data_IF_869097982357
#
_entry.id   IF_869097982357
#
_cell.length_a   1.000
_cell.length_b   1.000
_cell.length_c   1.000
_cell.angle_alpha   90.00
_cell.angle_beta   90.00
_cell.angle_gamma   90.00
#
_symmetry.space_group_name_H-M   'P 1'
#
loop_
_entity.id
_entity.type
_entity.pdbx_description
1 polymer ?
#
# COMPACT_ATOMS: atom_id res chain seq x y z
N UNK A 1 -27.28 8.81 -6.07
CA UNK A 1 -26.68 8.93 -7.68
C UNK A 1 -25.17 9.41 -7.65
N UNK A 2 -24.40 8.89 -8.89
CA UNK A 2 -23.18 9.93 -9.09
C UNK A 2 -23.47 11.03 -9.72
N UNK A 3 -22.49 11.80 -9.80
CA UNK A 3 -22.39 13.09 -11.07
C UNK A 3 -22.85 12.66 -12.45
N UNK A 4 -22.34 11.27 -12.56
CA UNK A 4 -21.80 10.99 -14.38
C UNK A 4 -23.30 10.70 -14.02
N UNK A 5 -23.64 9.90 -13.36
CA UNK A 5 -25.69 9.44 -13.76
C UNK A 5 -26.34 10.82 -13.29
N UNK A 6 -26.03 11.90 -12.60
CA UNK A 6 -27.09 13.26 -12.87
C UNK A 6 -27.07 13.49 -13.91
N UNK A 7 -25.54 14.16 -14.62
CA UNK A 7 -25.48 14.35 -16.21
C UNK A 7 -26.46 13.59 -17.08
N UNK A 8 -25.93 12.22 -17.50
CA UNK A 8 -26.73 11.67 -18.26
C UNK A 8 -28.20 11.64 -18.10
N UNK A 9 -29.17 11.39 -16.63
CA UNK A 9 -30.34 11.53 -16.35
C UNK A 9 -31.14 12.65 -16.94
N UNK A 10 -30.15 13.78 -16.91
CA UNK A 10 -30.75 15.31 -16.63
C UNK A 10 -30.72 15.40 -18.18
N UNK A 11 -29.71 14.78 -19.29
CA UNK A 11 -29.53 14.82 -20.41
C UNK A 11 -30.94 13.95 -21.47
N UNK A 12 -31.03 13.02 -20.47
CA UNK A 12 -32.10 12.07 -21.09
C UNK A 12 -33.76 12.63 -20.81
N UNK A 13 -33.74 13.13 -19.74
CA UNK A 13 -35.21 13.95 -19.41
C UNK A 13 -35.46 14.73 -20.13
N UNK A 14 -34.48 15.86 -20.65
CA UNK A 14 -34.55 17.04 -21.39
C UNK A 14 -34.59 16.11 -23.34
N UNK A 15 -34.30 14.98 -23.21
CA UNK A 15 -34.59 14.51 -24.33
C UNK A 15 -33.26 14.86 -25.69
N UNK A 16 -32.20 15.44 -24.74
CA UNK A 16 -31.37 16.26 -25.58
C UNK A 16 -29.88 14.66 -25.71
N UNK A 17 -29.12 14.50 -27.35
CA UNK A 17 -28.32 14.07 -27.52
C UNK A 17 -27.26 14.36 -26.68
N UNK A 18 -25.90 13.61 -26.39
CA UNK A 18 -24.27 13.87 -26.34
C UNK A 18 -24.11 15.42 -26.65
N UNK A 19 -24.74 15.23 -28.07
CA UNK A 19 -23.73 16.24 -29.23
C UNK A 19 -24.36 17.62 -28.85
N UNK A 20 -25.79 17.79 -29.07
CA UNK A 20 -26.65 18.48 -28.59
C UNK A 20 -26.48 18.67 -27.07
N UNK A 21 -25.84 18.46 -25.97
CA UNK A 21 -25.52 18.99 -24.39
C UNK A 21 -24.27 19.26 -24.69
N UNK A 22 -23.60 18.47 -25.48
CA UNK A 22 -21.61 18.98 -25.86
C UNK A 22 -21.89 20.89 -26.62
N UNK A 23 -22.46 20.50 -27.56
CA UNK A 23 -22.38 22.24 -28.01
C UNK A 23 -23.17 23.43 -27.17
N UNK A 24 -24.18 23.17 -26.20
CA UNK A 24 -24.94 23.97 -24.95
C UNK A 24 -24.17 24.26 -23.96
N UNK A 25 -23.09 23.12 -23.55
CA UNK A 25 -22.16 23.45 -22.81
C UNK A 25 -20.69 24.19 -22.92
N UNK A 26 -20.52 24.30 -24.34
CA UNK A 26 -20.01 24.74 -24.94
C UNK A 26 -18.25 23.95 -24.94
N UNK A 27 -18.50 22.18 -25.38
CA UNK A 27 -17.55 21.68 -25.09
C UNK A 27 -17.14 20.56 -26.49
N UNK A 28 -17.01 19.66 -25.99
CA UNK A 28 -16.56 18.64 -26.84
C UNK A 28 -17.72 17.11 -26.92
N UNK A 29 -18.16 16.91 -28.01
CA UNK A 29 -18.62 15.28 -27.76
C UNK A 29 -18.21 14.40 -26.60
N UNK A 30 -17.05 13.92 -27.27
CA UNK A 30 -16.47 13.33 -26.45
C UNK A 30 -16.10 13.47 -24.67
N UNK A 31 -15.82 14.70 -24.39
CA UNK A 31 -16.00 15.36 -23.22
C UNK A 31 -17.04 15.42 -22.48
N UNK A 32 -18.26 14.89 -22.92
CA UNK A 32 -19.62 14.57 -22.39
C UNK A 32 -19.72 13.25 -22.32
N UNK A 33 -19.76 12.48 -23.34
CA UNK A 33 -19.43 11.06 -22.99
C UNK A 33 -18.33 10.60 -22.07
N UNK A 34 -17.52 11.40 -22.25
CA UNK A 34 -16.27 11.14 -20.70
C UNK A 34 -16.60 11.07 -19.44
N UNK A 35 -17.47 12.58 -19.15
CA UNK A 35 -18.14 12.57 -17.95
C UNK A 35 -19.68 11.63 -17.66
N UNK A 36 -20.48 11.52 -18.64
CA UNK A 36 -21.36 10.23 -18.43
C UNK A 36 -21.43 8.99 -18.14
N UNK A 37 -19.50 8.49 -18.76
CA UNK A 37 -18.90 7.33 -18.02
C UNK A 37 -18.27 7.27 -17.19
N UNK A 38 -18.16 8.30 -16.40
CA UNK A 38 -17.22 8.43 -15.18
C UNK A 38 -15.85 8.86 -15.72
N UNK A 39 -15.59 8.50 -16.71
CA UNK A 39 -13.93 8.59 -17.16
C UNK A 39 -13.25 9.93 -16.81
N UNK A 40 -13.94 10.76 -17.05
CA UNK A 40 -13.11 12.04 -16.36
C UNK A 40 -14.24 13.06 -15.68
N UNK A 41 -14.09 13.99 -14.61
CA UNK A 41 -15.09 14.66 -13.88
C UNK A 41 -15.22 16.07 -14.89
N UNK A 42 -15.91 17.08 -15.13
CA UNK A 42 -16.07 18.54 -15.04
C UNK A 42 -15.06 19.00 -14.15
N UNK A 43 -14.62 20.14 -14.82
CA UNK A 43 -13.79 20.96 -14.19
C UNK A 43 -15.08 21.81 -14.01
N UNK A 44 -14.26 23.03 -12.86
CA UNK A 44 -15.56 24.10 -12.13
C UNK A 44 -16.19 24.77 -12.81
N UNK A 45 -15.73 25.35 -13.86
CA UNK A 45 -16.09 25.56 -15.03
C UNK A 45 -17.32 25.49 -15.97
N UNK A 46 -17.23 23.92 -15.92
CA UNK A 46 -18.22 23.20 -16.72
C UNK A 46 -18.78 22.75 -15.99
N UNK A 47 -19.27 22.78 -14.59
CA UNK A 47 -19.85 22.04 -13.68
C UNK A 47 -21.09 23.20 -13.59
N UNK A 48 -20.14 24.47 -13.24
CA UNK A 48 -21.66 25.43 -13.22
C UNK A 48 -22.28 25.81 -13.98
N UNK A 49 -21.50 25.61 -15.60
CA UNK A 49 -22.68 25.53 -16.52
C UNK A 49 -23.45 24.48 -16.64
N UNK A 50 -23.16 23.32 -16.21
CA UNK A 50 -24.54 21.85 -16.06
C UNK A 50 -25.11 22.67 -15.25
N UNK A 51 -24.88 23.10 -14.00
CA UNK A 51 -25.69 23.58 -13.02
C UNK A 51 -26.97 24.59 -13.55
N UNK A 52 -26.20 25.42 -13.82
CA UNK A 52 -27.23 26.56 -14.65
C UNK A 52 -28.04 25.68 -15.72
N UNK A 53 -27.52 25.06 -16.65
CA UNK A 53 -28.17 24.44 -17.71
C UNK A 53 -28.98 23.67 -17.25
N UNK A 54 -29.05 23.09 -16.61
CA UNK A 54 -30.54 21.97 -15.93
C UNK A 54 -30.95 22.33 -14.65
N UNK A 55 -30.76 23.63 -14.05
CA UNK A 55 -31.40 24.34 -13.13
C UNK A 55 -31.20 23.42 -11.82
N UNK A 56 -30.06 22.94 -11.43
CA UNK A 56 -29.42 21.82 -10.35
C UNK A 56 -29.29 22.56 -9.30
N UNK A 57 -29.54 22.08 -8.24
CA UNK A 57 -28.79 22.99 -6.80
C UNK A 57 -26.95 22.83 -6.87
N UNK A 58 -26.86 23.78 -6.82
CA UNK A 58 -25.07 23.52 -6.01
C UNK A 58 -24.80 22.99 -5.32
N UNK A 59 -25.39 22.33 -4.34
CA UNK A 59 -24.77 21.93 -3.41
C UNK A 59 -25.04 20.37 -3.36
N UNK A 60 -26.08 19.91 -3.52
CA UNK A 60 -26.28 18.50 -4.08
C UNK A 60 -25.03 18.05 -5.35
N UNK A 61 -24.39 19.03 -6.51
CA UNK A 61 -23.86 18.41 -7.20
C UNK A 61 -22.46 18.58 -6.72
N UNK A 62 -21.82 19.47 -5.97
CA UNK A 62 -20.76 19.64 -4.78
C UNK A 62 -20.49 18.26 -3.65
N UNK A 63 -21.93 17.89 -3.32
CA UNK A 63 -21.65 17.31 -2.45
C UNK A 63 -21.64 15.32 -3.09
N UNK A 64 -22.02 15.48 -4.17
CA UNK A 64 -21.96 13.84 -5.03
C UNK A 64 -20.69 14.04 -6.19
N UNK A 65 -19.89 15.29 -6.48
CA UNK A 65 -18.54 15.75 -6.98
C UNK A 65 -17.45 15.58 -5.67
N UNK A 66 -17.84 15.32 -4.51
CA UNK A 66 -16.79 15.31 -3.68
C UNK A 66 -16.60 14.04 -3.32
N UNK A 67 -17.28 12.96 -3.32
CA UNK A 67 -17.74 11.69 -3.31
C UNK A 67 -16.81 10.65 -3.96
N UNK A 68 -17.19 11.54 -5.31
CA UNK A 68 -15.89 10.67 -6.83
C UNK A 68 -14.71 11.22 -6.22
N UNK A 69 -14.32 12.41 -6.12
CA UNK A 69 -12.95 12.99 -5.78
C UNK A 69 -12.25 12.17 -5.14
N UNK A 70 -13.20 12.17 -3.69
CA UNK A 70 -12.36 11.17 -2.42
C UNK A 70 -12.33 9.37 -2.61
N UNK A 71 -13.09 9.29 -3.77
CA UNK A 71 -13.37 7.88 -4.00
C UNK A 71 -11.59 7.65 -5.46
N UNK A 72 -11.52 8.54 -6.33
CA UNK A 72 -10.36 8.67 -7.15
C UNK A 72 -9.39 8.72 -6.14
N UNK A 73 -9.08 10.09 -5.21
CA UNK A 73 -7.60 10.02 -4.56
C UNK A 73 -7.88 8.65 -3.56
N UNK A 74 -8.56 8.35 -2.89
CA UNK A 74 -8.26 7.08 -2.27
C UNK A 74 -8.17 5.49 -3.22
N UNK A 75 -8.44 5.67 -4.47
CA UNK A 75 -7.70 4.93 -5.32
C UNK A 75 -6.52 5.42 -5.93
N UNK A 76 -5.92 6.54 -6.13
CA UNK A 76 -4.54 6.77 -5.98
C UNK A 76 -3.75 6.42 -4.92
N UNK A 77 -4.48 7.33 -3.60
CA UNK A 77 -3.43 6.58 -2.38
C UNK A 77 -2.99 4.87 -2.12
N UNK A 78 -4.29 4.25 -2.76
CA UNK A 78 -4.31 3.01 -2.82
C UNK A 78 -3.02 2.10 -3.34
N UNK A 79 -2.95 3.06 -5.11
CA UNK A 79 -1.98 2.58 -5.58
C UNK A 79 -0.70 2.95 -5.29
N UNK A 80 -0.25 4.28 -4.75
CA UNK A 80 0.87 4.72 -4.38
C UNK A 80 1.30 3.42 -3.30
N UNK A 81 0.66 3.17 -2.47
CA UNK A 81 0.51 2.24 -0.86
C UNK A 81 1.29 1.30 -1.94
N UNK A 82 0.28 0.28 -2.44
CA UNK A 82 0.64 -0.59 -3.44
C UNK A 82 2.24 -0.95 -3.55
N UNK A 83 2.18 -0.14 -4.96
CA UNK A 83 3.99 0.44 -5.31
C UNK A 83 4.97 0.41 -4.08
N UNK A 84 4.71 1.22 -3.22
CA UNK A 84 5.83 1.35 -1.96
C UNK A 84 5.82 -0.26 -1.35
N UNK A 85 4.91 -0.62 -1.54
CA UNK A 85 4.69 -2.44 -0.68
C UNK A 85 5.52 -3.30 -1.53
N UNK A 86 5.34 -3.10 -2.76
CA UNK A 86 6.27 -4.06 -3.89
C UNK A 86 7.51 -3.90 -4.01
N UNK A 87 8.01 -2.42 -3.44
CA UNK A 87 9.26 -2.26 -3.73
C UNK A 87 10.33 -2.97 -2.31
N UNK A 88 9.59 -2.30 -0.94
CA UNK A 88 9.49 -3.42 0.08
C UNK A 88 10.02 -4.92 -0.21
N UNK A 89 8.33 -5.10 -0.76
CA UNK A 89 8.75 -6.58 -0.52
C UNK A 89 10.19 -6.97 -1.93
N UNK A 90 10.31 -6.57 -2.88
CA UNK A 90 11.18 -7.10 -3.83
C UNK A 90 12.63 -6.30 -2.37
N UNK A 91 13.36 -5.97 -1.81
CA UNK A 91 14.49 -5.82 -1.04
C UNK A 91 14.12 -6.99 0.17
N UNK A 92 13.20 -7.21 0.64
CA UNK A 92 13.06 -8.78 1.14
C UNK A 92 13.11 -9.66 0.55
N UNK A 93 12.96 -10.52 -0.58
CA UNK A 93 13.26 -11.04 -1.39
C UNK A 93 14.75 -11.15 -1.52
N UNK A 94 15.60 -10.14 -2.00
CA UNK A 94 16.30 -9.75 -1.93
C UNK A 94 17.24 -10.43 -1.15
N UNK A 95 17.51 -9.74 -0.07
CA UNK A 95 17.42 -9.95 1.30
C UNK A 95 17.79 -11.77 1.90
N UNK A 96 16.75 -12.23 1.65
CA UNK A 96 16.81 -13.77 1.52
C UNK A 96 17.18 -14.53 0.70
N UNK A 97 17.58 -14.00 -0.56
CA UNK A 97 18.47 -14.92 -1.24
C UNK A 97 19.53 -14.50 -1.09
N UNK A 98 20.24 -13.33 -0.51
CA UNK A 98 21.69 -13.74 0.10
C UNK A 98 21.62 -14.61 1.24
N UNK A 99 21.00 -14.20 2.19
CA UNK A 99 21.10 -15.13 3.63
C UNK A 99 21.11 -17.16 2.84
N UNK A 100 20.42 -16.91 1.79
CA UNK A 100 20.48 -19.09 1.25
C UNK A 100 22.09 -18.82 0.40
N UNK A 101 22.63 -17.77 -0.32
CA UNK A 101 23.50 -18.01 -0.92
C UNK A 101 25.11 -17.57 0.10
N UNK A 102 24.90 -17.20 1.24
CA UNK A 102 25.45 -16.90 2.47
C UNK A 102 25.89 -18.21 3.51
N UNK A 103 24.11 -18.91 3.23
CA UNK A 103 24.34 -20.41 3.58
C UNK A 103 25.16 -21.42 2.58
N UNK A 104 24.85 -21.35 1.67
CA UNK A 104 25.22 -22.50 0.27
C UNK A 104 27.05 -21.97 0.64
N UNK A 105 27.57 -21.02 0.68
CA UNK A 105 28.94 -20.89 0.73
C UNK A 105 29.69 -21.27 2.00
N UNK A 106 28.92 -21.01 3.00
CA UNK A 106 29.13 -22.18 4.24
C UNK A 106 29.26 -23.76 4.12
N UNK A 107 28.58 -24.11 3.82
CA UNK A 107 28.73 -25.46 3.22
C UNK A 107 29.72 -25.84 2.17
N UNK A 108 29.93 -25.27 1.27
CA UNK A 108 31.25 -25.35 1.00
C UNK A 108 32.71 -25.05 1.05
N UNK A 109 32.61 -24.10 2.03
CA UNK A 109 34.06 -23.63 2.45
C UNK A 109 34.07 -23.96 4.26
N UNK A 110 33.37 -24.99 4.31
CA UNK A 110 33.64 -25.91 5.82
C UNK A 110 34.94 -25.83 6.53
N UNK A 111 36.14 -25.25 5.85
CA UNK A 111 37.48 -25.83 6.34
C UNK A 111 38.06 -24.18 6.78
N UNK A 112 37.42 -23.14 6.27
CA UNK A 112 38.25 -22.09 6.24
C UNK A 112 37.28 -21.56 7.39
N UNK A 113 38.45 -21.23 8.94
CA UNK A 113 37.72 -20.02 9.54
C UNK A 113 37.22 -19.19 9.46
N UNK A 114 37.86 -18.29 9.12
CA UNK A 114 37.70 -16.46 8.08
C UNK A 114 36.61 -16.51 7.89
N UNK A 115 36.25 -17.44 6.59
CA UNK A 115 35.33 -17.43 5.97
C UNK A 115 34.31 -17.72 6.49
N UNK A 116 33.72 -18.54 7.18
CA UNK A 116 33.13 -19.27 7.97
C UNK A 116 32.33 -17.94 9.45
N UNK A 117 34.04 -17.28 10.10
CA UNK A 117 33.06 -16.17 10.95
C UNK A 117 32.65 -14.82 10.23
N UNK A 118 33.31 -14.22 8.81
CA UNK A 118 32.88 -13.28 8.15
C UNK A 118 31.87 -13.35 7.95
N UNK A 119 30.95 -14.75 7.30
CA UNK A 119 29.78 -15.12 6.81
C UNK A 119 28.62 -15.33 7.84
N UNK A 120 28.92 -15.99 8.61
CA UNK A 120 28.04 -15.39 9.93
C UNK A 120 27.39 -14.07 10.53
N UNK A 121 28.81 -13.54 10.43
CA UNK A 121 28.10 -11.62 11.16
C UNK A 121 27.60 -11.39 9.83
N UNK A 122 28.11 -11.68 8.67
CA UNK A 122 27.02 -11.35 7.53
C UNK A 122 25.29 -11.72 7.57
N UNK A 123 25.47 -12.76 7.43
CA UNK A 123 23.93 -13.63 7.68
C UNK A 123 23.35 -12.74 9.14
N UNK A 124 24.08 -12.48 10.10
CA UNK A 124 23.56 -11.91 11.36
C UNK A 124 23.05 -10.39 11.11
N UNK A 125 23.80 -9.59 10.08
CA UNK A 125 23.48 -8.34 9.94
C UNK A 125 22.34 -8.21 9.06
N UNK A 126 22.34 -8.89 7.81
CA UNK A 126 21.08 -9.10 7.11
C UNK A 126 19.72 -9.56 7.36
N UNK A 127 19.80 -10.63 8.89
CA UNK A 127 19.05 -11.21 9.39
C UNK A 127 17.91 -9.73 10.17
N UNK A 128 18.73 -9.74 10.76
CA UNK A 128 18.69 -8.03 11.59
C UNK A 128 17.76 -6.77 10.77
N UNK A 129 18.54 -6.69 9.51
CA UNK A 129 17.94 -5.25 8.73
C UNK A 129 17.04 -6.47 8.02
N UNK A 130 16.50 -7.64 8.29
CA UNK A 130 15.69 -8.39 7.55
C UNK A 130 14.07 -7.69 8.36
N UNK A 131 14.22 -7.86 9.95
CA UNK A 131 13.32 -7.61 11.03
C UNK A 131 13.15 -6.37 10.61
N UNK A 132 13.86 -5.52 10.75
CA UNK A 132 13.72 -4.06 10.83
C UNK A 132 12.19 -3.59 9.72
N UNK A 133 12.80 -4.26 8.37
CA UNK A 133 12.39 -3.78 6.97
C UNK A 133 10.79 -4.32 7.49
N UNK A 134 10.66 -5.63 7.95
CA UNK A 134 9.58 -6.39 7.83
C UNK A 134 8.45 -5.57 8.92
N UNK A 135 9.03 -5.08 10.05
CA UNK A 135 8.53 -3.86 11.09
C UNK A 135 7.90 -2.68 10.40
N UNK A 136 8.96 -1.91 9.13
CA UNK A 136 8.40 -1.07 9.08
C UNK A 136 7.82 -0.75 7.73
N UNK A 137 7.29 -2.46 6.96
CA UNK A 137 6.30 -2.86 6.17
C UNK A 137 5.20 -3.06 6.29
N UNK A 138 5.28 -3.59 7.74
CA UNK A 138 3.61 -3.80 8.65
C UNK A 138 3.39 -2.55 9.08
N UNK A 139 4.17 -1.89 9.27
CA UNK A 139 4.06 -0.14 9.63
C UNK A 139 3.05 0.81 8.64
N UNK A 140 3.24 0.41 7.59
CA UNK A 140 3.43 1.15 5.86
C UNK A 140 1.64 0.30 5.83
N UNK A 141 1.54 -0.64 5.77
CA UNK A 141 0.59 -1.66 5.33
C UNK A 141 -0.85 -1.95 6.16
N UNK A 142 -0.57 -1.31 7.85
CA UNK A 142 -1.47 -1.53 8.69
C UNK A 142 -1.55 -0.34 9.57
N UNK A 143 -2.11 0.67 8.74
CA UNK A 143 -2.41 1.98 9.33
C UNK A 143 -2.98 1.83 10.65
N UNK A 144 -2.83 2.78 12.06
CA UNK A 144 -3.60 2.79 13.41
C UNK A 144 -5.05 3.34 13.04
N UNK A 145 -5.93 2.10 13.21
CA UNK A 145 -6.93 2.71 13.64
C UNK A 145 -7.64 3.55 14.78
N UNK A 146 -7.84 4.65 15.16
CA UNK A 146 -8.00 5.14 16.16
C UNK A 146 -9.59 4.59 16.44
N UNK A 147 -9.28 4.61 17.99
CA UNK A 147 -10.45 4.21 19.03
C UNK A 147 -10.66 2.26 19.08
N UNK A 148 -10.27 1.81 17.62
CA UNK A 148 -10.28 -0.04 18.34
C UNK A 148 -8.89 -0.22 18.89
N UNK A 149 -9.39 -1.17 19.81
CA UNK A 149 -8.01 -2.29 20.34
C UNK A 149 -7.54 -3.01 19.05
N UNK A 150 -6.22 -2.78 19.03
CA UNK A 150 -5.40 -3.58 18.31
C UNK A 150 -5.43 -5.24 18.60
N UNK A 151 -5.51 -5.91 17.42
CA UNK A 151 -5.57 -7.46 17.61
C UNK A 151 -4.03 -7.80 17.81
N UNK A 152 -4.14 -8.96 18.44
CA UNK A 152 -2.69 -9.60 18.78
C UNK A 152 -2.22 -10.09 17.16
N UNK A 153 -2.99 -10.33 16.71
CA UNK A 153 -2.39 -11.64 15.46
C UNK A 153 -3.10 -10.39 14.16
N UNK A 154 -2.56 -10.52 13.22
CA UNK A 154 -2.97 -10.06 11.98
C UNK A 154 -3.02 -11.08 10.88
N UNK A 155 -4.30 -11.25 9.75
CA UNK A 155 -3.95 -11.53 8.70
C UNK A 155 -2.36 -11.34 7.72
N UNK A 156 -1.31 -12.03 7.58
CA UNK A 156 -0.25 -11.92 6.82
C UNK A 156 -0.23 -11.35 5.14
N UNK A 157 -0.12 -10.32 4.53
CA UNK A 157 -0.26 -9.82 3.41
C UNK A 157 0.56 -10.60 2.49
N UNK A 158 1.52 -11.63 2.42
CA UNK A 158 2.23 -12.70 1.73
C UNK A 158 1.67 -13.67 2.55
N UNK A 159 1.30 -15.03 1.83
CA UNK A 159 1.15 -15.82 2.28
C UNK A 159 0.24 -16.28 3.21
N UNK A 160 -0.10 -17.35 3.08
CA UNK A 160 -1.14 -18.00 4.17
C UNK A 160 -0.92 -17.77 5.57
N UNK A 161 -1.87 -17.39 6.40
CA UNK A 161 -1.64 -17.32 8.25
C UNK A 161 -1.76 -16.26 8.52
N UNK A 162 -1.28 -16.30 10.09
CA UNK A 162 -1.54 -14.84 10.71
C UNK A 162 0.30 -14.35 11.06
N UNK A 163 0.50 -12.92 11.64
CA UNK A 163 1.39 -12.45 11.99
C UNK A 163 1.28 -11.99 13.15
N UNK A 164 2.37 -11.51 14.01
CA UNK A 164 2.13 -11.29 14.88
C UNK A 164 2.39 -9.67 14.83
N UNK A 165 1.44 -8.61 15.61
CA UNK A 165 1.01 -7.45 15.60
C UNK A 165 2.26 -6.84 16.62
N UNK A 166 3.05 -5.97 16.06
CA UNK A 166 3.93 -5.29 17.00
C UNK A 166 3.23 -3.88 17.49
N UNK A 167 2.10 -3.68 16.52
CA UNK A 167 1.11 -2.02 17.26
C UNK A 167 0.55 -2.54 18.45
N UNK A 168 0.30 -4.13 19.32
CA UNK A 168 -0.33 -4.28 19.88
C UNK A 168 1.04 -4.43 21.11
N UNK A 169 0.65 -4.48 22.51
CA UNK A 169 1.80 -4.35 23.92
C UNK A 169 2.08 -5.47 23.75
N UNK A 170 1.13 -6.33 23.97
CA UNK A 170 1.82 -8.20 23.76
C UNK A 170 2.67 -8.58 22.59
N UNK A 171 2.26 -7.95 21.21
CA UNK A 171 3.17 -8.34 20.04
C UNK A 171 4.20 -7.99 19.81
N UNK A 172 4.75 -6.45 20.60
CA UNK A 172 5.83 -5.66 20.54
C UNK A 172 6.67 -6.39 21.80
N UNK A 173 6.20 -6.77 22.79
CA UNK A 173 7.21 -7.67 23.27
C UNK A 173 7.65 -8.90 23.01
N UNK A 174 6.71 -9.63 22.17
CA UNK A 174 7.43 -11.37 21.80
C UNK A 174 8.06 -10.25 20.75
N UNK A 175 8.00 -9.63 20.08
CA UNK A 175 8.63 -9.13 19.08
C UNK A 175 10.17 -8.65 18.94
N UNK A 176 10.56 -8.15 20.64
CA UNK A 176 11.38 -7.78 21.42
C UNK A 176 11.98 -9.28 21.62
N UNK A 177 11.64 -10.29 22.49
CA UNK A 177 11.88 -11.35 22.81
C UNK A 177 12.37 -12.04 21.76
N UNK A 178 11.99 -12.47 20.69
CA UNK A 178 12.59 -12.81 19.08
C UNK A 178 13.81 -12.32 18.64
N UNK A 179 13.64 -10.88 18.84
CA UNK A 179 14.90 -10.28 18.11
C UNK A 179 16.12 -10.76 19.43
N UNK A 180 15.98 -10.39 20.77
CA UNK A 180 17.13 -10.66 21.40
C UNK A 180 16.96 -11.83 21.22
N UNK A 181 16.59 -13.22 21.48
CA UNK A 181 16.93 -14.70 21.05
C UNK A 181 17.88 -14.69 19.89
N UNK A 182 17.59 -14.27 18.71
CA UNK A 182 18.63 -14.24 17.77
C UNK A 182 19.93 -13.70 18.10
N UNK A 183 20.05 -12.65 18.30
CA UNK A 183 20.99 -12.00 18.96
C UNK A 183 22.01 -13.23 20.13
N UNK A 184 21.17 -13.71 20.80
CA UNK A 184 21.78 -14.36 21.57
C UNK A 184 22.20 -15.88 21.29
N UNK A 185 21.46 -16.36 20.08
CA UNK A 185 22.29 -17.62 19.48
C UNK A 185 23.13 -17.45 18.71
N UNK A 186 23.16 -16.04 17.49
CA UNK A 186 24.75 -15.41 17.27
C UNK A 186 25.61 -15.09 17.78
N UNK A 187 25.43 -14.45 18.83
CA UNK A 187 26.41 -14.28 20.02
C UNK A 187 26.83 -15.69 20.34
N UNK A 188 26.34 -16.82 21.18
CA UNK A 188 26.87 -18.09 21.46
C UNK A 188 27.47 -18.41 20.05
N UNK A 189 27.17 -18.49 19.42
CA UNK A 189 28.17 -19.31 17.62
C UNK A 189 29.38 -18.54 17.60
N UNK A 190 29.30 -16.96 17.75
CA UNK A 190 30.70 -16.06 17.22
C UNK A 190 31.37 -16.79 18.44
N UNK A 191 30.80 -16.41 19.53
CA UNK A 191 31.66 -16.55 20.74
C UNK A 191 32.63 -18.10 20.88
N UNK A 192 31.53 -19.23 20.64
CA UNK A 192 32.18 -20.49 20.51
C UNK A 192 33.28 -20.42 19.14
N UNK A 193 33.15 -19.65 18.01
CA UNK A 193 34.28 -19.91 16.95
C UNK A 193 35.93 -18.98 17.43
N UNK A 194 35.69 -17.81 18.25
CA UNK A 194 36.35 -17.01 18.91
C UNK A 194 37.45 -17.97 19.93
N UNK A 195 36.72 -18.92 20.88
CA UNK A 195 37.08 -19.23 21.83
C UNK A 195 38.32 -20.51 21.53
N UNK A 196 37.98 -21.13 20.36
CA UNK A 196 38.30 -22.58 19.94
C UNK A 196 39.39 -21.95 18.53
#
# INVERSE_FOLDING_TARGET
MNLSEIIKSQRTMKNLTQSQLADELLVSNKTVSNWETGKTLPDIDSLIRIVHYFDLSIDSVIKEGSDVMKDLHNKENAYHLQKKLAIIDKIMITCLILIMLSVMLLLVTRNNRAIIFFSTIFVLFISLMLIIISIYRYWIAYPKVPGLRQPLFVPKTIGLGWAVNPRNKLGMIITIITVLLIILVFGTIIFQMVSS
#
